data_IF_304336096311
#
_entry.id   IF_304336096311
#
_cell.length_a   1.000
_cell.length_b   1.000
_cell.length_c   1.000
_cell.angle_alpha   90.00
_cell.angle_beta   90.00
_cell.angle_gamma   90.00
#
_symmetry.space_group_name_H-M   'P 1'
#
loop_
_entity.id
_entity.type
_entity.pdbx_description
1 polymer ?
#
# COMPACT_ATOMS: atom_id res chain seq x y z
N UNK A 1 -28.14 16.90 -3.58
CA UNK A 1 -27.92 17.20 -1.67
C UNK A 1 -26.24 16.88 -1.17
N UNK A 2 -25.66 17.57 -1.40
CA UNK A 2 -24.12 17.34 -0.89
C UNK A 2 -23.93 16.03 0.53
N UNK A 3 -22.96 14.99 0.28
CA UNK A 3 -22.92 14.17 0.57
C UNK A 3 -22.55 14.58 2.60
N UNK A 4 -21.96 15.58 2.66
CA UNK A 4 -21.50 15.94 3.85
C UNK A 4 -22.62 16.72 4.02
N UNK A 5 -23.64 17.79 3.83
CA UNK A 5 -24.74 18.27 4.06
C UNK A 5 -25.57 17.52 4.69
N UNK A 6 -25.69 16.25 3.53
CA UNK A 6 -26.70 14.90 4.20
C UNK A 6 -26.16 14.65 5.67
N UNK A 7 -25.17 14.21 5.73
CA UNK A 7 -24.47 14.24 7.12
C UNK A 7 -24.88 14.81 8.33
N UNK A 8 -24.57 16.22 7.89
CA UNK A 8 -24.68 17.48 9.31
C UNK A 8 -26.24 16.99 9.63
N UNK A 9 -27.67 16.64 8.53
CA UNK A 9 -28.77 17.13 8.76
C UNK A 9 -29.00 15.47 8.26
N UNK A 10 -29.26 14.57 9.16
CA UNK A 10 -29.39 12.97 8.48
C UNK A 10 -31.11 12.90 8.26
N UNK A 11 -31.93 13.34 8.84
CA UNK A 11 -33.09 13.40 8.73
C UNK A 11 -33.64 14.19 7.22
N UNK A 12 -33.32 15.74 7.24
CA UNK A 12 -33.13 16.41 5.60
C UNK A 12 -32.54 15.45 4.86
N UNK A 13 -31.41 14.75 5.00
CA UNK A 13 -30.61 13.77 3.91
C UNK A 13 -31.39 12.64 3.55
N UNK A 14 -31.98 12.04 4.36
CA UNK A 14 -33.20 10.80 4.30
C UNK A 14 -34.19 11.21 3.62
N UNK A 15 -34.99 12.16 3.88
CA UNK A 15 -36.31 12.85 3.24
C UNK A 15 -35.93 13.19 1.72
N UNK A 16 -34.28 14.02 1.37
CA UNK A 16 -34.32 14.32 -0.04
C UNK A 16 -33.69 13.09 -0.81
N UNK A 17 -32.94 11.96 -0.22
CA UNK A 17 -32.71 10.57 -1.09
C UNK A 17 -34.13 9.57 -1.26
N UNK A 18 -35.08 9.90 -0.01
CA UNK A 18 -36.27 9.14 -0.28
C UNK A 18 -37.04 9.75 -1.67
N UNK A 19 -37.27 11.03 -1.66
CA UNK A 19 -37.92 11.56 -3.37
C UNK A 19 -37.39 11.52 -3.81
N UNK A 20 -35.67 11.46 -4.39
CA UNK A 20 -35.13 11.05 -5.67
C UNK A 20 -35.23 9.45 -6.03
N UNK A 21 -35.33 8.45 -4.93
CA UNK A 21 -35.75 7.15 -5.41
C UNK A 21 -37.59 6.99 -5.44
N UNK A 22 -38.38 8.20 -5.19
CA UNK A 22 -39.38 7.89 -5.54
C UNK A 22 -39.63 8.62 -6.99
N UNK A 23 -39.26 9.07 -7.49
CA UNK A 23 -38.97 10.32 -8.43
C UNK A 23 -38.93 9.43 -10.24
N UNK A 24 -38.69 8.15 -10.05
CA UNK A 24 -39.19 7.71 -11.34
C UNK A 24 -38.28 7.52 -12.37
N UNK A 25 -37.17 8.15 -12.04
CA UNK A 25 -35.85 8.02 -12.68
C UNK A 25 -34.37 7.24 -12.66
N UNK A 26 -34.45 5.97 -13.24
CA UNK A 26 -33.90 5.03 -12.36
C UNK A 26 -32.60 5.05 -11.55
N UNK A 27 -31.80 6.34 -12.82
CA UNK A 27 -30.29 6.19 -12.44
C UNK A 27 -30.29 7.43 -11.40
N UNK A 28 -31.29 7.59 -11.08
CA UNK A 28 -31.71 8.73 -10.31
C UNK A 28 -31.70 8.21 -8.43
N UNK A 29 -32.78 7.30 -8.96
CA UNK A 29 -32.90 6.34 -8.00
C UNK A 29 -31.86 5.15 -7.44
N UNK A 30 -30.96 4.71 -8.27
CA UNK A 30 -30.31 3.90 -7.83
C UNK A 30 -28.98 4.70 -7.43
N UNK A 31 -29.01 6.15 -7.69
CA UNK A 31 -27.74 6.91 -7.24
C UNK A 31 -28.25 7.30 -5.54
N UNK A 32 -29.42 7.70 -5.57
CA UNK A 32 -30.01 8.19 -4.26
C UNK A 32 -30.01 6.67 -3.24
N UNK A 33 -30.63 5.57 -3.88
CA UNK A 33 -30.30 3.94 -3.13
C UNK A 33 -28.63 4.30 -2.28
N UNK A 34 -27.89 4.15 -3.63
CA UNK A 34 -26.45 4.36 -3.04
C UNK A 34 -26.17 5.46 -1.39
N UNK A 35 -26.44 6.56 -1.87
CA UNK A 35 -26.17 7.49 -0.91
C UNK A 35 -26.97 7.53 -0.07
N UNK A 36 -28.10 6.93 0.30
CA UNK A 36 -28.55 6.76 1.45
C UNK A 36 -28.12 5.32 2.47
N UNK A 37 -27.39 4.22 1.91
CA UNK A 37 -26.82 3.75 2.10
C UNK A 37 -25.44 3.99 2.84
N UNK A 38 -24.70 5.27 2.20
CA UNK A 38 -23.48 5.84 2.33
C UNK A 38 -23.39 6.69 3.91
N UNK A 39 -24.81 7.75 3.67
CA UNK A 39 -25.32 8.11 5.04
C UNK A 39 -25.67 7.40 6.56
N UNK A 40 -26.47 6.40 6.60
CA UNK A 40 -26.58 5.35 7.27
C UNK A 40 -24.76 4.98 7.70
N UNK A 41 -24.35 4.70 6.98
CA UNK A 41 -22.77 4.27 7.32
C UNK A 41 -22.08 5.31 8.25
N UNK A 42 -22.68 6.56 7.72
CA UNK A 42 -21.70 8.02 8.49
C UNK A 42 -21.92 8.14 9.66
N UNK A 43 -23.63 7.75 9.75
CA UNK A 43 -23.80 7.88 11.38
C UNK A 43 -24.30 7.16 12.00
N UNK A 44 -23.23 5.92 11.80
CA UNK A 44 -23.34 4.63 13.06
C UNK A 44 -24.29 3.64 12.19
N UNK A 45 -25.63 3.60 11.65
CA UNK A 45 -26.40 2.75 11.38
C UNK A 45 -26.16 1.55 10.42
N UNK A 46 -25.00 0.96 10.92
CA UNK A 46 -24.60 -0.04 10.33
C UNK A 46 -25.58 -1.13 9.99
N UNK A 47 -26.55 -1.66 10.48
CA UNK A 47 -27.69 -2.97 9.98
C UNK A 47 -28.61 -1.93 8.34
N UNK A 48 -28.88 -0.19 9.00
CA UNK A 48 -29.63 0.14 8.06
C UNK A 48 -28.58 0.74 6.57
N UNK A 49 -27.51 0.19 6.83
CA UNK A 49 -26.41 1.31 5.62
C UNK A 49 -26.04 -0.29 4.97
N UNK A 50 -26.49 -1.22 5.50
CA UNK A 50 -26.25 -2.75 5.00
C UNK A 50 -27.49 -2.89 3.65
N UNK A 51 -28.96 -2.76 4.60
CA UNK A 51 -29.94 -2.96 3.70
C UNK A 51 -29.80 -2.27 2.85
N UNK A 52 -29.27 -0.87 2.61
CA UNK A 52 -29.23 0.17 1.40
C UNK A 52 -28.25 -0.17 0.60
N UNK A 53 -27.45 -0.83 0.96
CA UNK A 53 -26.29 -1.15 0.15
C UNK A 53 -26.80 -2.56 -1.05
N UNK A 54 -27.48 -3.24 -0.19
CA UNK A 54 -28.26 -4.44 -1.12
C UNK A 54 -29.15 -4.45 -1.72
N UNK A 55 -30.19 -3.21 -1.67
CA UNK A 55 -30.93 -2.33 -2.49
C UNK A 55 -30.10 -1.78 -3.61
N UNK A 56 -29.00 -0.89 -3.44
CA UNK A 56 -28.72 -0.46 -4.71
C UNK A 56 -27.55 -1.21 -5.31
N UNK A 57 -27.21 -2.60 -5.05
CA UNK A 57 -26.70 -3.79 -6.12
C UNK A 57 -27.92 -4.06 -6.61
N UNK A 58 -29.10 -4.63 -5.65
CA UNK A 58 -30.71 -5.30 -6.65
C UNK A 58 -30.84 -4.41 -7.68
N UNK A 59 -30.50 -2.89 -7.49
CA UNK A 59 -31.12 -2.47 -8.86
C UNK A 59 -29.97 -2.86 -10.39
N UNK A 60 -28.93 -3.63 -10.34
CA UNK A 60 -28.34 -3.79 -11.40
C UNK A 60 -27.49 -2.57 -12.38
N UNK A 61 -27.82 -1.40 -10.78
CA UNK A 61 -27.47 -0.24 -12.10
C UNK A 61 -25.58 -0.24 -12.57
N UNK A 62 -25.39 0.02 -13.51
CA UNK A 62 -23.79 -0.54 -13.90
C UNK A 62 -22.67 0.48 -13.26
N UNK A 63 -22.79 1.78 -12.76
CA UNK A 63 -21.75 2.20 -12.29
C UNK A 63 -22.39 2.61 -10.43
N UNK A 64 -23.61 1.93 -9.91
CA UNK A 64 -23.96 1.93 -8.72
C UNK A 64 -23.56 0.42 -7.79
N UNK A 65 -23.98 -0.41 -8.57
CA UNK A 65 -23.82 -1.92 -8.10
C UNK A 65 -22.27 -2.10 -7.53
N UNK A 66 -21.17 -1.60 -8.61
CA UNK A 66 -19.91 -1.91 -8.26
C UNK A 66 -19.06 -1.56 -6.81
N UNK A 67 -19.72 0.01 -6.33
CA UNK A 67 -19.14 0.82 -5.62
C UNK A 67 -20.23 0.32 -4.45
N UNK A 68 -21.58 -0.06 -4.86
CA UNK A 68 -22.16 -0.16 -3.17
C UNK A 68 -21.96 -2.25 -2.83
N UNK A 69 -21.37 -2.46 -3.79
CA UNK A 69 -20.72 -3.93 -3.68
C UNK A 69 -19.31 -3.69 -2.46
N UNK A 70 -18.38 -2.91 -3.21
CA UNK A 70 -17.04 -2.36 -2.32
C UNK A 70 -17.54 -1.55 -0.88
N UNK A 71 -18.47 -0.88 -0.71
CA UNK A 71 -18.97 -0.21 0.58
C UNK A 71 -19.43 -1.74 1.42
N UNK A 72 -20.67 -2.80 0.91
CA UNK A 72 -21.44 -3.53 1.46
C UNK A 72 -19.96 -4.57 2.18
N UNK A 73 -18.70 -4.75 1.04
CA UNK A 73 -17.66 -5.86 1.63
C UNK A 73 -16.65 -5.19 2.66
N UNK A 74 -16.63 -4.13 2.71
CA UNK A 74 -16.27 -3.22 3.65
C UNK A 74 -16.76 -3.25 5.19
N UNK A 75 -18.14 -3.25 5.11
CA UNK A 75 -19.09 -3.12 5.97
C UNK A 75 -18.88 -4.68 6.40
N UNK A 76 -18.85 -5.61 6.13
CA UNK A 76 -18.71 -7.15 6.27
C UNK A 76 -17.62 -7.58 6.79
N UNK A 77 -16.58 -6.94 6.38
CA UNK A 77 -15.51 -6.95 7.27
C UNK A 77 -15.13 -6.58 8.30
N UNK A 78 -15.39 -5.44 8.76
CA UNK A 78 -15.32 -4.73 9.70
C UNK A 78 -16.01 -5.60 11.03
N UNK A 79 -17.58 -5.56 10.53
CA UNK A 79 -18.47 -6.99 11.30
C UNK A 79 -17.45 -8.68 11.41
N UNK A 80 -16.79 -8.42 11.27
CA UNK A 80 -15.55 -9.81 10.68
C UNK A 80 -16.25 -11.43 9.84
N UNK A 81 -17.42 -10.75 9.06
CA UNK A 81 -17.75 -11.14 8.06
C UNK A 81 -17.01 -11.90 7.11
N UNK A 82 -15.95 -12.50 7.00
CA UNK A 82 -14.98 -12.45 6.47
C UNK A 82 -15.80 -13.23 5.06
N UNK A 83 -16.57 -14.28 5.00
CA UNK A 83 -17.18 -14.80 4.04
C UNK A 83 -17.93 -14.08 3.34
N UNK A 84 -18.75 -13.17 4.02
CA UNK A 84 -19.88 -12.03 3.07
C UNK A 84 -18.89 -10.71 2.76
N UNK A 85 -18.41 -10.64 2.94
CA UNK A 85 -17.08 -9.62 2.71
C UNK A 85 -16.14 -10.01 1.29
N UNK A 86 -15.64 -11.35 1.57
CA UNK A 86 -15.25 -12.14 0.26
C UNK A 86 -15.69 -12.07 -0.96
N UNK A 87 -16.80 -12.76 -0.78
CA UNK A 87 -17.63 -13.02 -1.77
C UNK A 87 -18.73 -11.41 -2.61
N UNK A 88 -18.81 -10.19 -1.64
CA UNK A 88 -18.43 -9.08 -2.38
C UNK A 88 -17.58 -8.56 -2.72
N UNK A 89 -16.41 -8.38 -2.40
CA UNK A 89 -15.34 -8.16 -2.85
C UNK A 89 -15.18 -8.98 -4.28
N UNK A 90 -15.33 -10.37 -4.44
CA UNK A 90 -15.35 -11.15 -5.74
C UNK A 90 -16.62 -10.14 -6.55
N UNK A 91 -17.98 -10.18 -6.10
CA UNK A 91 -18.83 -9.69 -7.11
C UNK A 91 -18.56 -8.00 -7.54
N UNK A 92 -17.50 -7.17 -6.38
CA UNK A 92 -17.29 -5.81 -7.31
C UNK A 92 -16.11 -6.51 -8.50
N UNK A 93 -15.50 -7.12 -8.17
CA UNK A 93 -13.89 -7.27 -8.88
C UNK A 93 -14.34 -8.06 -10.08
N UNK A 94 -16.08 -8.65 -10.29
CA UNK A 94 -16.39 -9.39 -11.46
C UNK A 94 -16.98 -9.06 -12.65
N UNK A 95 -17.63 -7.23 -11.41
CA UNK A 95 -18.28 -6.34 -12.42
C UNK A 95 -16.92 -5.89 -13.69
N UNK A 96 -15.96 -5.61 -13.83
CA UNK A 96 -14.89 -5.39 -14.31
C UNK A 96 -14.90 -3.82 -14.41
N UNK A 97 -15.55 -3.19 -13.19
CA UNK A 97 -15.52 -1.60 -13.55
C UNK A 97 -14.17 -0.95 -13.14
N UNK A 98 -13.86 -0.73 -13.54
CA UNK A 98 -12.58 0.45 -14.32
C UNK A 98 -12.44 0.58 -12.82
N UNK A 99 -13.03 1.62 -11.96
CA UNK A 99 -12.62 1.61 -11.00
C UNK A 99 -12.72 1.51 -9.71
N UNK A 100 -14.14 0.31 -9.40
CA UNK A 100 -14.16 -0.22 -8.66
C UNK A 100 -14.00 -1.66 -8.63
N UNK A 101 -13.37 -2.18 -9.15
CA UNK A 101 -12.79 -3.32 -9.67
C UNK A 101 -11.00 -3.24 -8.80
N UNK A 102 -10.60 -2.51 -9.03
CA UNK A 102 -9.35 -1.91 -8.66
C UNK A 102 -9.15 -2.17 -7.43
N UNK A 103 -10.27 -1.09 -6.58
CA UNK A 103 -10.31 -0.58 -5.61
C UNK A 103 -10.80 -2.16 -4.21
N UNK A 104 -11.83 -3.06 -5.04
CA UNK A 104 -12.50 -4.25 -4.34
C UNK A 104 -10.80 -5.27 -4.39
N UNK A 105 -10.29 -5.49 -5.51
CA UNK A 105 -8.77 -6.16 -5.24
C UNK A 105 -8.20 -5.81 -4.26
N UNK A 106 -7.70 -4.15 -4.39
CA UNK A 106 -6.85 -3.84 -2.94
C UNK A 106 -7.33 -4.09 -1.55
N UNK A 107 -8.96 -3.87 -1.83
CA UNK A 107 -9.39 -3.85 -0.36
C UNK A 107 -9.64 -5.27 0.11
N UNK A 108 -9.78 -6.33 -0.63
CA UNK A 108 -9.93 -7.48 -0.57
C UNK A 108 -8.83 -8.17 0.28
N UNK A 109 -7.17 -7.45 -0.97
CA UNK A 109 -6.18 -8.22 -0.22
C UNK A 109 -5.40 -7.60 1.00
N UNK A 110 -6.22 -6.51 1.13
CA UNK A 110 -5.89 -6.29 3.06
C UNK A 110 -7.11 -6.80 3.38
N UNK A 111 -7.94 -7.03 3.41
CA UNK A 111 -8.80 -8.15 3.88
C UNK A 111 -8.23 -9.60 4.10
N UNK A 112 -7.75 -9.98 3.07
CA UNK A 112 -6.77 -11.49 3.22
C UNK A 112 -5.46 -11.61 4.17
N UNK A 113 -4.84 -9.96 3.71
CA UNK A 113 -3.58 -10.26 4.58
C UNK A 113 -3.46 -10.09 6.03
N UNK A 114 -4.60 -9.52 6.46
CA UNK A 114 -5.00 -9.72 8.14
C UNK A 114 -6.10 -10.72 9.09
N UNK A 115 -5.99 -11.65 8.03
CA UNK A 115 -7.19 -12.52 8.00
C UNK A 115 -6.56 -14.06 7.42
N UNK A 116 -5.18 -13.74 7.32
CA UNK A 116 -4.68 -15.01 7.27
C UNK A 116 -4.44 -15.89 5.87
N UNK A 117 -4.45 -15.47 4.62
CA UNK A 117 -4.63 -16.23 3.03
C UNK A 117 -3.42 -14.98 2.72
N UNK A 118 -2.53 -15.27 2.87
CA UNK A 118 -0.93 -14.28 2.24
C UNK A 118 -0.89 -14.51 0.97
N UNK A 119 -1.41 -16.19 0.55
CA UNK A 119 -1.67 -16.29 -1.20
C UNK A 119 -2.61 -15.33 -2.06
N UNK A 120 -4.14 -15.85 -1.18
CA UNK A 120 -5.13 -14.71 -1.80
C UNK A 120 -4.63 -12.95 -2.08
N UNK A 121 -4.37 -12.85 -0.76
CA UNK A 121 -3.83 -11.21 -0.49
C UNK A 121 -2.22 -10.89 -1.87
N UNK A 122 -1.45 -11.31 -2.27
CA UNK A 122 -0.51 -11.62 -2.98
C UNK A 122 -1.45 -11.54 -4.62
N UNK A 123 -1.84 -12.60 -4.65
CA UNK A 123 -2.72 -12.56 -5.94
C UNK A 123 -4.02 -10.84 -5.79
N UNK A 124 -4.72 -10.78 -5.37
CA UNK A 124 -5.20 -9.74 -5.01
C UNK A 124 -4.37 -8.71 -5.43
N UNK A 125 -3.58 -8.23 -4.70
CA UNK A 125 -2.39 -7.07 -5.17
C UNK A 125 -1.72 -6.91 -6.69
N UNK A 126 -1.57 -7.96 -6.94
CA UNK A 126 -0.68 -8.27 -8.09
C UNK A 126 -1.81 -7.79 -9.10
N UNK A 127 -2.96 -8.02 -9.23
CA UNK A 127 -4.18 -7.77 -9.90
C UNK A 127 -4.65 -6.61 -9.94
N UNK A 128 -4.56 -5.95 -8.58
CA UNK A 128 -4.37 -4.20 -8.68
C UNK A 128 -4.23 -3.40 -9.32
N UNK A 129 -2.43 -4.16 -9.29
CA UNK A 129 -1.31 -3.59 -10.10
C UNK A 129 -1.18 -3.62 -11.25
N UNK A 130 -1.70 -4.39 -11.88
CA UNK A 130 -1.62 -4.54 -13.02
C UNK A 130 -2.96 -3.95 -13.92
N UNK A 131 -4.14 -3.67 -13.13
CA UNK A 131 -5.50 -3.44 -13.74
C UNK A 131 -5.78 -2.02 -14.15
N UNK A 132 -4.71 -1.22 -14.03
CA UNK A 132 -4.52 0.14 -14.35
C UNK A 132 -5.20 1.48 -14.06
N UNK A 133 -5.52 1.20 -12.54
CA UNK A 133 -5.96 2.25 -11.62
C UNK A 133 -4.56 2.80 -11.11
N UNK A 134 -3.99 3.89 -11.35
CA UNK A 134 -2.80 4.59 -11.33
C UNK A 134 -2.55 4.64 -9.05
N UNK A 135 -3.95 5.30 -8.68
CA UNK A 135 -3.92 5.04 -7.18
C UNK A 135 -4.10 3.80 -6.16
N UNK A 136 -5.05 2.89 -6.67
CA UNK A 136 -4.77 1.69 -5.97
C UNK A 136 -3.62 0.54 -6.76
N UNK A 137 -3.07 1.08 -7.88
CA UNK A 137 -1.43 -0.02 -8.19
C UNK A 137 -0.55 0.29 -7.37
N UNK A 138 -0.46 1.71 -7.02
CA UNK A 138 0.53 2.64 -5.98
C UNK A 138 0.40 2.80 -4.86
N UNK A 139 -0.88 2.07 -4.07
CA UNK A 139 -1.01 1.76 -3.04
C UNK A 139 -0.75 -0.11 -2.86
N UNK A 140 -0.91 -0.67 -3.70
CA UNK A 140 -0.94 -2.15 -3.69
C UNK A 140 0.50 -2.54 -4.23
N UNK A 141 1.51 -1.27 -4.44
CA UNK A 141 2.66 -2.07 -4.59
C UNK A 141 3.67 -1.99 -3.65
N UNK A 142 3.23 -0.80 -2.19
CA UNK A 142 3.56 -0.61 -1.04
C UNK A 142 3.21 -2.12 -0.33
N UNK A 143 1.69 -2.52 -0.24
CA UNK A 143 1.43 -3.10 0.65
C UNK A 143 1.57 -4.98 0.47
N UNK A 144 2.08 -5.05 -1.16
CA UNK A 144 2.28 -6.53 -1.12
C UNK A 144 3.96 -6.35 -1.07
N UNK A 145 4.48 -5.08 -1.21
CA UNK A 145 6.19 -5.15 -0.47
C UNK A 145 6.06 -5.49 0.89
N UNK A 146 5.23 -4.80 1.90
CA UNK A 146 4.76 -5.03 3.17
C UNK A 146 4.99 -6.52 3.80
N UNK A 147 4.05 -7.46 2.50
CA UNK A 147 3.32 -8.73 2.48
C UNK A 147 4.09 -9.58 2.35
N UNK A 148 5.57 -8.98 1.45
CA UNK A 148 6.62 -10.06 1.05
C UNK A 148 7.61 -10.06 2.19
N UNK A 149 7.63 -8.88 2.45
CA UNK A 149 8.57 -8.79 3.84
C UNK A 149 8.12 -9.19 5.00
N UNK A 150 7.29 -9.31 5.38
CA UNK A 150 6.48 -10.04 6.60
C UNK A 150 6.26 -11.08 6.39
N UNK A 151 6.27 -12.11 5.21
CA UNK A 151 6.42 -13.49 5.03
C UNK A 151 7.89 -13.97 4.30
N UNK A 152 8.89 -12.99 5.39
CA UNK A 152 10.18 -13.46 4.75
C UNK A 152 11.20 -13.26 3.13
N UNK A 153 9.91 -13.32 2.64
CA UNK A 153 10.95 -12.93 0.91
C UNK A 153 10.90 -11.37 0.83
N UNK A 154 12.08 -11.68 1.12
CA UNK A 154 12.79 -10.18 0.95
C UNK A 154 13.23 -9.44 -0.95
N UNK A 155 13.89 -10.53 -1.04
CA UNK A 155 14.08 -10.03 -2.65
C UNK A 155 13.20 -9.77 -3.07
N UNK A 156 11.64 -10.56 -3.21
CA UNK A 156 10.81 -9.61 -3.75
C UNK A 156 9.56 -8.71 -3.18
N UNK A 157 10.02 -8.63 -1.83
CA UNK A 157 9.56 -7.18 -1.17
C UNK A 157 10.87 -5.94 -1.48
N UNK A 158 11.58 -6.36 -2.07
CA UNK A 158 12.77 -5.25 -2.64
C UNK A 158 12.64 -4.82 -3.80
N UNK A 159 12.17 -5.99 -5.05
CA UNK A 159 12.02 -5.92 -6.17
C UNK A 159 10.58 -4.58 -6.37
N UNK A 160 9.41 -5.14 -5.32
CA UNK A 160 8.44 -4.09 -5.52
C UNK A 160 8.64 -2.38 -4.66
N UNK A 161 9.11 -2.79 -3.80
CA UNK A 161 9.40 -1.27 -3.10
C UNK A 161 10.55 0.06 -4.47
N UNK A 162 11.39 -1.21 -5.06
CA UNK A 162 12.27 -0.51 -6.28
C UNK A 162 11.05 0.08 -7.49
N UNK A 163 10.07 -0.94 -7.74
CA UNK A 163 8.98 -0.61 -8.55
C UNK A 163 8.39 0.79 -8.03
N UNK A 164 7.89 0.55 -6.84
CA UNK A 164 7.61 1.75 -6.08
C UNK A 164 8.41 2.97 -6.41
N UNK A 165 9.54 3.34 -6.14
CA UNK A 165 10.46 4.54 -5.97
C UNK A 165 9.96 5.15 -7.58
N UNK A 166 10.15 4.68 -8.75
CA UNK A 166 9.84 5.06 -10.12
C UNK A 166 8.58 5.21 -10.65
N UNK A 167 7.71 5.07 -9.38
CA UNK A 167 6.16 5.22 -9.73
C UNK A 167 5.92 7.14 -9.83
N UNK A 168 5.97 7.89 -9.52
CA UNK A 168 6.05 9.47 -9.76
C UNK A 168 5.23 10.18 -8.61
N UNK A 169 5.20 9.13 -7.59
CA UNK A 169 4.17 9.94 -6.62
C UNK A 169 5.27 9.92 -5.17
N UNK A 170 5.32 11.37 -4.80
CA UNK A 170 6.33 11.25 -3.59
C UNK A 170 5.84 10.93 -2.29
N UNK A 171 4.01 10.87 -1.80
CA UNK A 171 4.25 9.72 -0.62
C UNK A 171 4.64 8.09 -0.81
N UNK A 172 4.41 7.82 -1.91
CA UNK A 172 4.41 6.31 -2.29
C UNK A 172 5.72 6.13 -2.29
N UNK A 173 6.66 6.87 -3.29
CA UNK A 173 8.37 7.05 -2.87
C UNK A 173 9.24 7.03 -1.88
N UNK A 174 8.09 7.98 -0.64
CA UNK A 174 8.40 8.01 0.49
C UNK A 174 8.76 6.76 1.33
N UNK A 175 7.33 6.00 1.22
CA UNK A 175 6.83 4.94 1.70
C UNK A 175 7.93 3.93 1.20
N UNK A 176 7.79 3.99 0.33
CA UNK A 176 9.22 3.06 -0.01
C UNK A 176 10.50 3.05 0.27
N UNK A 177 11.11 4.15 0.36
CA UNK A 177 12.15 4.09 0.79
C UNK A 177 12.26 3.49 2.06
N UNK A 178 11.43 4.14 2.92
CA UNK A 178 10.97 3.66 4.50
C UNK A 178 11.13 2.48 4.45
N UNK A 179 10.41 1.43 3.96
CA UNK A 179 9.97 0.15 3.51
C UNK A 179 11.57 -0.50 3.29
N UNK A 180 12.15 -0.16 2.13
CA UNK A 180 14.00 -0.86 1.80
C UNK A 180 14.43 -0.69 3.41
N UNK A 181 14.58 0.94 3.88
CA UNK A 181 15.14 0.78 4.83
C UNK A 181 15.12 -0.18 5.93
N UNK A 182 13.47 -0.72 6.52
CA UNK A 182 13.75 -1.78 7.05
C UNK A 182 13.92 -2.80 7.02
N UNK A 183 13.41 -3.18 5.63
CA UNK A 183 13.61 -4.55 4.64
C UNK A 183 15.40 -4.92 4.82
N UNK A 184 15.99 -3.80 4.38
CA UNK A 184 17.30 -3.99 4.96
C UNK A 184 18.07 -3.59 5.72
N UNK A 185 17.45 -3.44 7.32
CA UNK A 185 18.08 -3.50 8.12
C UNK A 185 19.43 -3.15 8.14
N UNK A 186 20.16 -1.83 7.79
CA UNK A 186 21.57 -1.99 7.34
C UNK A 186 21.42 -0.19 7.44
N UNK A 187 21.99 0.60 8.55
CA UNK A 187 21.88 1.60 8.96
C UNK A 187 23.60 2.04 8.96
N UNK A 188 23.79 2.57 7.99
CA UNK A 188 25.16 2.73 8.38
C UNK A 188 25.49 4.02 9.24
N UNK A 189 26.23 4.19 10.27
CA UNK A 189 26.69 5.36 10.97
C UNK A 189 28.17 5.63 10.21
N UNK A 190 27.87 7.22 9.89
CA UNK A 190 29.29 7.67 9.40
C UNK A 190 30.59 7.62 10.24
N UNK A 191 31.55 7.48 9.85
CA UNK A 191 32.63 7.59 11.08
C UNK A 191 33.19 8.97 11.03
N UNK A 192 33.86 8.70 11.98
CA UNK A 192 34.59 10.65 12.22
C UNK A 192 34.90 10.95 11.22
N UNK A 193 35.05 11.97 10.36
CA UNK A 193 34.87 13.37 11.45
C UNK A 193 33.82 14.12 11.62
N UNK A 194 32.29 13.12 11.11
CA UNK A 194 31.41 13.85 11.06
C UNK A 194 30.74 13.23 12.32
N UNK A 195 30.76 14.16 13.33
CA UNK A 195 30.00 14.02 14.74
C UNK A 195 30.43 12.44 15.41
N UNK A 196 31.73 12.38 16.55
CA UNK A 196 31.14 12.43 17.53
C UNK A 196 30.22 10.16 18.33
N UNK A 197 30.34 9.70 17.23
CA UNK A 197 30.08 8.74 17.93
C UNK A 197 30.92 7.63 17.14
N UNK A 198 30.84 6.31 17.32
CA UNK A 198 31.31 5.13 17.32
C UNK A 198 30.85 4.86 16.22
N UNK A 199 31.85 4.48 15.04
CA UNK A 199 31.72 3.91 13.74
C UNK A 199 31.08 2.50 13.72
N UNK A 200 29.55 2.26 13.94
CA UNK A 200 29.48 0.89 13.20
C UNK A 200 27.98 1.07 12.35
N UNK A 201 27.94 0.10 11.78
CA UNK A 201 27.12 -0.30 10.66
C UNK A 201 25.79 -1.11 11.58
N UNK A 202 24.82 -0.59 11.49
CA UNK A 202 23.90 -1.31 12.12
C UNK A 202 22.97 -2.27 11.09
N UNK A 203 23.31 -3.24 10.83
CA UNK A 203 22.23 -4.21 10.17
C UNK A 203 20.93 -4.98 11.23
N UNK A 204 20.02 -4.15 11.73
CA UNK A 204 19.05 -4.17 12.39
C UNK A 204 19.50 -3.72 13.76
N UNK A 205 20.12 -5.24 14.78
CA UNK A 205 20.19 -5.34 15.75
C UNK A 205 22.02 -5.63 15.58
N UNK A 206 22.46 -6.28 14.83
CA UNK A 206 24.11 -6.09 14.59
C UNK A 206 24.28 -5.16 14.18
N UNK A 207 25.83 -4.65 14.83
CA UNK A 207 26.50 -3.76 15.25
C UNK A 207 28.02 -4.52 13.92
N UNK A 208 28.01 -4.19 13.08
CA UNK A 208 28.82 -4.18 11.89
C UNK A 208 30.32 -3.31 12.22
N UNK A 209 31.07 -3.74 12.55
CA UNK A 209 32.20 -2.86 12.61
C UNK A 209 33.09 -2.55 11.35
N UNK A 210 32.90 -1.01 10.71
CA UNK A 210 33.37 -0.71 9.23
C UNK A 210 35.01 -1.34 8.90
N UNK A 211 35.97 -1.68 9.92
CA UNK A 211 37.08 -1.86 9.90
C UNK A 211 36.96 -3.88 9.60
N UNK A 212 35.83 -4.21 10.05
CA UNK A 212 36.01 -5.54 9.45
C UNK A 212 35.48 -5.91 7.91
N UNK A 213 34.87 -4.51 7.37
CA UNK A 213 34.62 -4.46 5.75
C UNK A 213 35.90 -4.70 4.82
N UNK A 214 35.93 -5.58 4.38
CA UNK A 214 37.27 -5.95 3.32
C UNK A 214 36.88 -5.43 2.09
N UNK A 215 35.99 -5.75 1.40
CA UNK A 215 35.41 -5.25 0.17
C UNK A 215 34.17 -4.75 0.38
N UNK A 216 33.69 -3.39 -0.89
CA UNK A 216 32.20 -2.95 -1.87
C UNK A 216 32.25 -2.69 -3.02
N UNK A 217 30.95 -2.75 -3.30
CA UNK A 217 30.76 -2.63 -4.78
C UNK A 217 29.45 -2.25 -4.40
N UNK A 218 28.70 -1.51 -5.79
CA UNK A 218 27.32 -1.77 -6.14
C UNK A 218 26.72 -2.96 -6.59
N UNK A 219 25.88 -3.14 -6.32
CA UNK A 219 25.18 -4.74 -6.24
C UNK A 219 24.81 -4.86 -7.85
N UNK A 220 24.87 -4.11 -8.66
CA UNK A 220 24.69 -4.03 -10.02
C UNK A 220 25.92 -3.61 -10.68
N UNK A 221 26.87 -3.40 -10.22
CA UNK A 221 28.16 -2.95 -10.50
C UNK A 221 28.44 -1.16 -11.16
N UNK A 222 27.50 -1.26 -10.78
CA UNK A 222 27.19 0.65 -11.13
C UNK A 222 26.26 1.87 -10.19
N UNK A 223 26.70 2.58 -10.45
CA UNK A 223 26.06 3.94 -9.38
C UNK A 223 24.77 4.09 -9.67
N UNK A 224 23.62 3.86 -8.54
CA UNK A 224 22.05 3.59 -8.85
C UNK A 224 21.89 5.54 -9.81
N UNK A 225 21.06 5.20 -10.65
CA UNK A 225 21.05 6.53 -11.73
C UNK A 225 19.81 7.54 -11.09
N UNK A 226 19.13 7.19 -9.73
CA UNK A 226 17.89 8.02 -9.15
C UNK A 226 18.40 8.07 -7.78
N UNK A 227 19.69 8.37 -7.38
CA UNK A 227 20.00 9.06 -6.46
C UNK A 227 20.04 8.15 -5.01
N UNK A 228 19.72 6.52 -5.06
CA UNK A 228 19.85 5.78 -4.03
C UNK A 228 19.83 4.45 -5.09
N UNK A 229 20.56 3.40 -4.20
CA UNK A 229 20.57 2.11 -4.36
C UNK A 229 21.29 1.19 -3.45
N UNK A 230 21.68 -0.16 -3.80
CA UNK A 230 22.59 -0.76 -3.32
C UNK A 230 23.95 -1.01 -3.43
N UNK A 231 24.77 -0.99 -2.25
CA UNK A 231 25.95 -1.31 -1.70
C UNK A 231 25.81 -2.74 -1.30
N UNK A 232 26.61 -3.65 -2.12
CA UNK A 232 27.38 -5.20 -1.41
C UNK A 232 28.16 -4.74 -1.02
N UNK A 233 28.89 -5.33 0.28
CA UNK A 233 29.58 -5.49 0.92
C UNK A 233 30.31 -6.94 1.25
N UNK A 234 31.59 -7.51 1.63
CA UNK A 234 32.17 -8.26 2.33
C UNK A 234 32.77 -8.09 3.63
N UNK A 235 32.53 -8.93 4.73
CA UNK A 235 33.33 -9.05 5.93
C UNK A 235 34.55 -9.98 6.43
N UNK A 236 35.45 -9.56 6.84
CA UNK A 236 36.98 -10.60 7.33
C UNK A 236 36.03 -12.17 7.32
N UNK A 237 35.13 -12.01 7.76
CA UNK A 237 34.01 -13.94 7.82
C UNK A 237 33.86 -14.21 6.65
N UNK A 238 33.83 -13.69 5.58
CA UNK A 238 33.08 -13.55 4.20
C UNK A 238 31.82 -13.77 4.21
N UNK A 239 31.47 -13.33 5.28
CA UNK A 239 29.78 -13.13 5.19
C UNK A 239 29.77 -11.58 4.35
N UNK A 240 28.63 -12.16 3.23
CA UNK A 240 27.94 -11.26 2.10
C UNK A 240 26.51 -10.00 2.71
N UNK A 241 26.91 -8.87 2.76
CA UNK A 241 25.72 -7.99 3.17
C UNK A 241 25.08 -6.98 1.99
N UNK A 242 24.19 -6.69 1.82
CA UNK A 242 23.51 -5.83 1.24
C UNK A 242 22.65 -4.58 1.49
N UNK A 243 23.61 -3.74 1.86
CA UNK A 243 23.02 -1.93 2.39
C UNK A 243 22.16 -1.17 1.24
N UNK A 244 21.04 -1.05 1.74
CA UNK A 244 20.23 0.40 0.85
C UNK A 244 20.44 1.82 1.22
N UNK A 245 21.29 2.69 0.56
CA UNK A 245 22.00 3.84 0.59
C UNK A 245 21.25 4.95 -0.17
N UNK A 246 20.35 5.70 -0.07
CA UNK A 246 19.71 6.84 -0.89
C UNK A 246 20.78 7.98 -0.45
N UNK A 247 20.84 8.55 -1.18
CA UNK A 247 22.15 9.65 -1.58
C UNK A 247 21.49 10.80 -1.00
N UNK A 248 19.66 11.37 -1.20
CA UNK A 248 19.56 12.42 -0.58
C UNK A 248 19.45 13.03 0.03
N UNK A 249 19.41 11.83 1.44
CA UNK A 249 19.53 11.08 2.55
C UNK A 249 21.26 11.76 3.19
N UNK A 250 21.14 12.78 4.23
CA UNK A 250 22.14 13.08 4.95
C UNK A 250 22.80 11.97 5.00
N UNK A 251 22.50 11.49 5.85
CA UNK A 251 23.40 10.18 6.61
C UNK A 251 23.89 8.95 5.57
N UNK A 252 22.79 8.73 4.85
CA UNK A 252 23.19 7.63 3.34
C UNK A 252 24.16 8.24 2.52
N UNK A 253 24.05 9.37 2.14
CA UNK A 253 25.27 10.16 1.88
C UNK A 253 26.91 10.13 2.34
N UNK A 254 26.15 10.26 3.46
CA UNK A 254 28.02 10.24 4.23
C UNK A 254 28.12 8.72 4.50
N UNK A 255 27.72 7.68 4.18
CA UNK A 255 27.66 6.65 4.39
C UNK A 255 28.56 6.17 2.81
N UNK A 256 27.86 6.61 2.14
CA UNK A 256 28.72 6.38 0.52
C UNK A 256 30.08 6.81 0.17
N UNK A 257 29.72 8.29 1.17
CA UNK A 257 31.15 9.05 0.55
C UNK A 257 32.14 8.17 1.30
N UNK A 258 32.33 7.41 2.48
CA UNK A 258 32.72 6.90 3.35
C UNK A 258 33.07 5.28 2.33
N UNK A 259 32.87 5.00 2.00
CA UNK A 259 32.73 3.46 1.56
C UNK A 259 33.29 4.10 -0.24
N UNK A 260 33.09 4.80 -0.59
CA UNK A 260 33.56 5.46 -2.27
C UNK A 260 35.40 5.55 -1.80
N UNK A 261 35.35 6.81 -0.51
CA UNK A 261 37.19 7.07 -0.28
C UNK A 261 37.56 5.69 0.16
N UNK A 262 37.24 4.77 0.69
CA UNK A 262 38.15 3.26 0.93
C UNK A 262 38.43 2.53 0.07
N UNK A 263 36.93 1.94 -0.75
CA UNK A 263 37.17 1.27 -1.78
C UNK A 263 37.25 1.51 -3.12
N UNK A 264 36.74 2.66 -3.58
CA UNK A 264 37.01 3.78 -4.86
C UNK A 264 35.79 3.51 -5.52
N UNK A 265 34.44 3.21 -5.16
CA UNK A 265 33.25 3.70 -6.07
C UNK A 265 33.26 4.48 -6.38
N UNK A 266 32.32 3.85 -7.92
CA UNK A 266 32.11 4.94 -9.11
C UNK A 266 30.86 5.33 -9.22
#
# INVERSE_FOLDING_TARGET
MDPREAAADPERGRAFYREAIESGDADRAAEATFLMGALERDVGRTDAARDWFERAIATGHAEVAPKAWVNLAVLEAVAGRVERARAAFDRAIDSGHPRHAPQAMFNGAILESRRGDPERARDLYRRAIDGGDVEHSRKALINLANLESEQGRAGAARELYERALTCGDAETEERARTGLRNLDQGYFRSPPPYRGADPAVLRGRLGIDPDDVTHAGWATGRRPGYGSGYLEYWTRDDETHILFVDLRDPDDFHVYMYFKERFGLA
#
